data_IF_818234892692
#
_entry.id   IF_818234892692
#
_cell.length_a   1.000
_cell.length_b   1.000
_cell.length_c   1.000
_cell.angle_alpha   90.00
_cell.angle_beta   90.00
_cell.angle_gamma   90.00
#
_symmetry.space_group_name_H-M   'P 1'
#
loop_
_entity.id
_entity.type
_entity.pdbx_description
1 polymer ?
#
# COMPACT_ATOMS: atom_id res chain seq x y z
N UNK A 1 -0.97 -10.34 12.71
CA UNK A 1 -0.15 -9.60 13.32
C UNK A 1 -0.27 -7.94 13.85
N UNK A 2 -0.25 -7.07 14.98
CA UNK A 2 -0.54 -6.22 15.39
C UNK A 2 0.98 -5.16 15.32
N UNK A 3 1.19 -4.06 15.17
CA UNK A 3 2.36 -2.85 14.90
C UNK A 3 2.55 -2.98 16.65
N UNK A 4 2.03 -3.51 17.51
CA UNK A 4 1.29 -3.46 19.29
C UNK A 4 2.36 -4.70 19.78
N UNK A 5 1.92 -5.80 18.88
CA UNK A 5 2.85 -7.42 19.00
C UNK A 5 4.08 -7.52 18.29
N UNK A 6 3.94 -6.63 17.60
CA UNK A 6 5.76 -6.46 16.74
C UNK A 6 6.59 -5.66 18.19
N UNK A 7 6.06 -4.80 18.29
CA UNK A 7 7.22 -3.40 19.70
C UNK A 7 6.91 -4.73 20.97
N UNK A 8 6.00 -5.42 20.90
CA UNK A 8 6.14 -6.37 22.67
C UNK A 8 7.18 -7.30 22.22
N UNK A 9 7.41 -7.97 20.88
CA UNK A 9 8.08 -8.75 20.64
C UNK A 9 9.93 -8.07 20.33
N UNK A 10 10.05 -7.19 19.57
CA UNK A 10 10.97 -6.25 20.00
C UNK A 10 11.82 -5.61 21.44
N UNK A 11 10.74 -5.39 22.50
CA UNK A 11 11.15 -5.51 23.72
C UNK A 11 11.80 -6.38 24.65
N UNK A 12 10.66 -7.75 24.55
CA UNK A 12 11.25 -9.03 24.74
C UNK A 12 12.63 -9.07 24.05
N UNK A 13 12.77 -9.17 23.23
CA UNK A 13 14.05 -9.78 22.56
C UNK A 13 15.35 -8.75 22.93
N UNK A 14 15.06 -7.57 22.95
CA UNK A 14 15.59 -6.80 23.71
C UNK A 14 16.35 -6.79 24.91
N UNK A 15 15.21 -7.78 26.02
CA UNK A 15 14.90 -7.51 27.38
C UNK A 15 15.52 -8.82 27.86
N UNK A 16 15.79 -9.84 26.87
CA UNK A 16 16.96 -11.29 26.93
C UNK A 16 18.24 -11.18 25.99
N UNK A 17 18.56 -10.36 24.99
CA UNK A 17 20.12 -10.13 24.27
C UNK A 17 20.49 -9.30 24.81
N UNK A 18 20.19 -7.70 25.11
CA UNK A 18 20.76 -6.57 25.82
C UNK A 18 21.09 -6.12 24.30
N UNK A 19 20.76 -6.61 23.20
CA UNK A 19 21.02 -5.91 21.95
C UNK A 19 19.98 -4.86 21.35
N UNK A 20 20.32 -3.45 21.30
CA UNK A 20 20.01 -2.15 21.29
C UNK A 20 19.15 -2.81 19.05
N UNK A 21 20.36 -3.70 18.34
CA UNK A 21 19.93 -3.60 16.61
C UNK A 21 19.30 -4.89 16.74
N UNK A 22 17.75 -5.38 17.37
CA UNK A 22 17.31 -6.77 16.96
C UNK A 22 16.57 -6.49 15.47
N UNK A 23 17.59 -5.84 14.40
CA UNK A 23 16.95 -6.06 12.93
C UNK A 23 15.28 -5.22 12.60
N UNK A 24 14.62 -6.28 11.63
CA UNK A 24 13.67 -5.66 11.49
C UNK A 24 12.24 -6.68 12.10
N UNK A 25 12.31 -6.42 13.19
CA UNK A 25 10.97 -7.00 13.77
C UNK A 25 9.89 -5.90 13.78
N UNK A 26 9.21 -6.15 12.73
CA UNK A 26 7.96 -5.48 12.22
C UNK A 26 6.86 -6.37 11.62
N UNK A 27 5.82 -6.02 11.63
CA UNK A 27 4.50 -6.50 10.94
C UNK A 27 5.05 -6.50 9.04
N UNK A 28 4.25 -7.46 8.41
CA UNK A 28 4.23 -7.01 6.54
C UNK A 28 4.41 -6.19 6.35
N UNK A 29 3.33 -5.26 6.50
CA UNK A 29 3.32 -4.45 6.28
C UNK A 29 4.49 -2.90 6.74
N UNK A 30 4.65 -3.17 7.75
CA UNK A 30 6.04 -2.26 8.40
C UNK A 30 7.10 -2.54 7.81
N UNK A 31 7.35 -3.94 7.16
CA UNK A 31 8.58 -3.72 6.70
C UNK A 31 8.55 -3.57 5.00
N UNK A 32 7.32 -3.20 4.74
CA UNK A 32 6.93 -3.07 2.98
C UNK A 32 7.69 -1.32 3.29
N UNK A 33 6.61 -0.89 4.68
CA UNK A 33 7.46 0.79 4.27
C UNK A 33 8.69 0.62 4.79
N UNK A 34 9.48 0.07 5.34
CA UNK A 34 10.88 0.24 5.75
C UNK A 34 11.74 0.31 4.19
N UNK A 35 11.32 -0.83 3.50
CA UNK A 35 11.85 -1.13 2.03
C UNK A 35 11.50 0.28 0.76
N UNK A 36 10.04 0.57 0.97
CA UNK A 36 9.67 1.67 0.44
C UNK A 36 10.61 2.90 0.53
N UNK A 37 10.52 3.07 2.02
CA UNK A 37 11.20 4.25 2.51
C UNK A 37 12.72 4.55 1.97
N UNK A 38 13.46 3.59 1.46
CA UNK A 38 14.53 3.46 0.79
C UNK A 38 14.67 3.69 -0.51
N UNK A 39 13.97 2.41 -1.36
CA UNK A 39 13.68 2.07 -2.94
C UNK A 39 12.38 2.91 -3.29
N UNK A 40 11.65 3.50 -3.07
CA UNK A 40 10.91 4.18 -3.38
C UNK A 40 10.74 4.65 -4.42
N UNK A 41 11.96 5.30 -4.79
CA UNK A 41 12.46 5.93 -6.06
C UNK A 41 12.30 5.07 -7.42
N UNK A 42 12.69 3.68 -7.16
CA UNK A 42 12.41 2.66 -8.55
C UNK A 42 11.06 2.77 -8.92
N UNK A 43 9.96 3.35 -8.27
CA UNK A 43 8.02 3.53 -8.62
C UNK A 43 8.09 5.03 -8.94
N UNK A 44 8.87 5.98 -8.91
CA UNK A 44 8.74 7.49 -8.73
C UNK A 44 7.86 7.61 -7.46
N UNK A 45 8.04 7.28 -6.59
CA UNK A 45 7.38 7.93 -5.06
C UNK A 45 7.97 8.09 -4.33
N UNK A 46 7.91 9.35 -3.88
CA UNK A 46 8.85 10.17 -2.64
C UNK A 46 9.14 9.32 -1.55
N UNK A 47 10.48 9.08 -0.46
CA UNK A 47 10.58 8.61 0.36
C UNK A 47 9.80 9.38 1.35
N UNK A 48 9.03 10.23 1.37
CA UNK A 48 8.12 10.60 2.06
C UNK A 48 6.76 10.52 1.75
N UNK A 49 6.08 9.40 1.14
CA UNK A 49 4.85 9.08 0.91
C UNK A 49 4.09 8.79 1.90
N UNK A 50 2.61 9.06 1.74
CA UNK A 50 1.62 8.88 2.73
C UNK A 50 1.18 7.33 2.85
N UNK A 51 1.21 6.64 4.26
CA UNK A 51 0.12 5.72 4.79
C UNK A 51 -1.24 5.99 4.47
N UNK A 52 -2.01 5.66 3.77
CA UNK A 52 -3.42 6.04 4.04
C UNK A 52 -4.02 4.99 4.94
N UNK A 53 -4.65 5.26 6.06
CA UNK A 53 -5.58 4.62 6.91
C UNK A 53 -7.01 5.04 6.16
N UNK A 54 -8.67 3.76 6.77
CA UNK A 54 -9.23 4.51 6.51
C UNK A 54 -10.13 5.04 6.60
N UNK A 55 -9.59 6.40 7.59
CA UNK A 55 -9.94 7.46 8.05
C UNK A 55 -9.75 8.70 6.43
N UNK A 56 -8.17 8.59 5.99
CA UNK A 56 -7.90 9.01 5.02
C UNK A 56 -8.46 8.83 3.78
N UNK A 57 -8.73 7.63 3.61
CA UNK A 57 -9.53 7.54 2.48
C UNK A 57 -10.61 7.53 2.40
N UNK A 58 -11.69 7.72 3.43
CA UNK A 58 -12.64 8.16 3.40
C UNK A 58 -13.43 9.69 3.39
N UNK A 59 -11.96 10.75 3.17
CA UNK A 59 -11.74 11.84 3.59
C UNK A 59 -11.76 12.10 1.96
N UNK A 60 -10.82 10.99 1.20
CA UNK A 60 -10.71 11.35 -0.38
C UNK A 60 -11.83 11.16 -1.04
N UNK A 61 -12.38 10.38 -0.45
CA UNK A 61 -14.45 9.38 -0.66
C UNK A 61 -14.96 11.00 -1.11
N UNK A 62 -15.02 11.27 0.20
CA UNK A 62 -15.87 12.99 0.92
C UNK A 62 -15.80 13.93 -0.73
N UNK A 63 -14.42 14.26 -0.69
CA UNK A 63 -13.72 15.23 -1.89
C UNK A 63 -14.73 14.37 -3.28
N UNK A 64 -14.27 13.47 -3.69
CA UNK A 64 -14.96 12.54 -4.78
C UNK A 64 -16.52 12.88 -5.23
N UNK A 65 -17.66 12.44 -4.04
CA UNK A 65 -18.43 12.94 -4.11
C UNK A 65 -19.30 14.04 -3.74
N UNK A 66 -18.36 15.10 -3.28
CA UNK A 66 -18.80 16.36 -3.73
C UNK A 66 -18.94 17.01 -5.23
N UNK A 67 -17.79 16.35 -5.21
CA UNK A 67 -17.58 16.86 -6.80
C UNK A 67 -18.07 16.34 -7.74
N UNK A 68 -18.37 14.54 -7.70
CA UNK A 68 -18.80 14.26 -8.95
C UNK A 68 -20.49 14.40 -8.56
N UNK A 69 -21.31 14.39 -7.29
CA UNK A 69 -22.27 14.70 -6.81
C UNK A 69 -23.31 13.46 -6.77
N UNK A 70 -22.43 11.88 -6.11
CA UNK A 70 -22.58 10.95 -5.05
C UNK A 70 -23.16 10.94 -4.22
N UNK A 71 -24.18 10.01 -4.24
CA UNK A 71 -24.38 10.08 -2.64
C UNK A 71 -24.28 9.12 -1.55
N UNK A 72 -24.41 9.06 -0.03
CA UNK A 72 -24.57 7.94 0.87
C UNK A 72 -25.61 7.17 0.35
N UNK A 73 -26.38 7.47 0.07
CA UNK A 73 -28.09 6.96 -0.58
C UNK A 73 -27.71 5.88 -1.20
N UNK A 74 -26.50 6.07 -2.63
CA UNK A 74 -25.81 5.35 -3.22
C UNK A 74 -25.31 4.07 -3.35
N UNK A 75 -23.94 4.87 -2.17
CA UNK A 75 -23.35 3.90 -1.72
C UNK A 75 -21.86 4.52 -0.59
N UNK A 76 -22.35 3.47 0.75
CA UNK A 76 -21.46 4.37 1.81
C UNK A 76 -20.08 3.94 1.71
N UNK A 77 -19.56 5.13 2.53
CA UNK A 77 -17.45 4.94 2.09
C UNK A 77 -17.16 3.54 2.44
N UNK A 78 -18.14 2.87 3.67
CA UNK A 78 -17.25 1.58 3.75
C UNK A 78 -17.56 0.79 2.46
N UNK A 79 -18.93 0.49 1.97
CA UNK A 79 -18.71 0.03 0.52
C UNK A 79 -17.93 -0.05 -0.47
N UNK A 80 -17.41 1.79 -0.79
CA UNK A 80 -16.55 2.54 -1.80
C UNK A 80 -15.17 1.64 -1.10
N UNK A 81 -15.07 1.63 -0.08
CA UNK A 81 -13.64 1.19 0.71
C UNK A 81 -13.38 -0.45 -0.38
N UNK A 82 -14.48 -0.82 -0.07
CA UNK A 82 -14.75 -2.84 -0.17
C UNK A 82 -14.98 -2.92 -1.56
N UNK A 83 -15.37 -2.26 -2.40
CA UNK A 83 -15.36 -1.79 -3.90
C UNK A 83 -13.89 -1.81 -4.64
N UNK A 84 -13.17 -0.84 -4.19
CA UNK A 84 -11.94 -0.27 -4.36
C UNK A 84 -11.33 -1.28 -3.91
N UNK A 85 -10.91 -1.91 -2.63
CA UNK A 85 -10.32 -3.41 -2.50
C UNK A 85 -10.32 -4.61 -3.32
N UNK A 86 -11.69 -5.08 -3.84
CA UNK A 86 -12.05 -5.89 -5.08
C UNK A 86 -11.49 -5.25 -6.11
N UNK A 87 -11.38 -4.65 -6.57
CA UNK A 87 -11.62 -3.78 -7.55
C UNK A 87 -9.59 -3.75 -8.18
N UNK A 88 -9.06 -3.51 -6.93
CA UNK A 88 -7.72 -3.23 -7.55
C UNK A 88 -7.30 -5.02 -6.87
N UNK A 89 -7.53 -5.76 -6.13
CA UNK A 89 -7.36 -7.10 -6.41
C UNK A 89 -7.66 -7.93 -7.95
N UNK A 90 -9.17 -7.37 -8.60
CA UNK A 90 -9.35 -8.12 -9.76
C UNK A 90 -8.44 -7.31 -10.95
N UNK A 91 -8.52 -6.23 -11.07
CA UNK A 91 -7.38 -5.85 -12.04
C UNK A 91 -5.63 -5.45 -11.47
N UNK A 92 -5.36 -6.52 -10.57
CA UNK A 92 -3.87 -6.34 -10.49
C UNK A 92 -3.04 -7.29 -11.32
N UNK A 93 -2.07 -7.09 -12.11
CA UNK A 93 -1.19 -5.87 -11.43
C UNK A 93 -1.65 -4.21 -12.49
N UNK A 94 -2.34 -4.51 -13.04
CA UNK A 94 -3.47 -2.87 -13.90
C UNK A 94 -3.07 -1.52 -13.09
N UNK A 95 -3.60 -1.88 -12.22
CA UNK A 95 -4.00 -0.77 -11.31
C UNK A 95 -2.90 -0.03 -10.56
N UNK A 96 -1.41 -1.07 -10.26
CA UNK A 96 -0.62 0.02 -9.38
C UNK A 96 0.36 0.42 -10.38
N UNK A 97 0.35 -0.58 -11.77
CA UNK A 97 1.28 0.09 -12.62
C UNK A 97 0.96 1.30 -13.15
N UNK A 98 -1.08 1.43 -13.57
CA UNK A 98 -1.51 3.11 -13.95
C UNK A 98 -0.91 3.62 -12.72
N UNK A 99 -1.13 3.75 -11.64
CA UNK A 99 -0.67 4.38 -10.59
C UNK A 99 1.03 5.07 -10.28
N UNK A 100 1.96 4.22 -10.43
CA UNK A 100 3.25 3.87 -11.19
C UNK A 100 3.38 4.93 -12.18
N UNK A 101 3.33 4.46 -13.63
CA UNK A 101 3.01 4.97 -14.92
C UNK A 101 2.66 5.94 -15.21
N UNK A 102 1.01 6.39 -15.14
CA UNK A 102 0.52 7.30 -15.54
C UNK A 102 0.55 8.43 -14.94
N UNK A 103 0.88 9.56 -15.81
CA UNK A 103 0.80 10.62 -15.35
C UNK A 103 -0.44 11.12 -14.46
N UNK A 104 -0.27 12.23 -13.25
CA UNK A 104 -1.32 13.18 -12.86
C UNK A 104 -2.80 13.31 -13.75
N UNK A 105 -2.34 13.87 -14.92
CA UNK A 105 -3.34 14.50 -15.70
C UNK A 105 -4.17 13.19 -16.83
N UNK A 106 -3.58 12.41 -16.47
CA UNK A 106 -3.98 11.23 -17.02
C UNK A 106 -5.36 10.53 -16.01
N UNK A 107 -4.65 10.30 -15.27
CA UNK A 107 -5.46 10.09 -13.67
C UNK A 107 -6.59 10.92 -13.51
N UNK A 108 -6.35 11.72 -13.96
CA UNK A 108 -7.74 12.99 -13.60
C UNK A 108 -8.62 13.34 -14.92
N UNK A 109 -7.78 13.13 -16.16
CA UNK A 109 -8.66 13.18 -17.53
C UNK A 109 -9.94 11.33 -17.22
N UNK A 110 -9.32 10.24 -16.52
CA UNK A 110 -9.77 9.32 -16.65
C UNK A 110 -11.16 9.09 -15.52
N UNK A 111 -10.38 9.98 -14.15
CA UNK A 111 -11.81 10.32 -12.92
C UNK A 111 -12.71 11.08 -13.89
N UNK A 112 -12.37 12.19 -14.64
CA UNK A 112 -13.55 13.56 -15.40
C UNK A 112 -14.21 12.55 -16.27
N UNK A 113 -14.05 11.75 -16.78
CA UNK A 113 -14.74 11.26 -17.60
C UNK A 113 -15.49 10.03 -17.46
N UNK A 114 -15.06 9.16 -16.61
CA UNK A 114 -15.71 8.36 -16.18
C UNK A 114 -18.12 8.73 -16.00
N UNK A 115 -18.61 7.70 -15.82
CA UNK A 115 -19.80 7.75 -15.94
C UNK A 115 -20.66 7.15 -15.43
N UNK A 116 -19.90 5.44 -14.93
CA UNK A 116 -20.53 4.66 -14.12
C UNK A 116 -20.24 5.20 -12.43
N UNK A 117 -20.57 5.09 -11.59
CA UNK A 117 -20.26 5.96 -9.89
C UNK A 117 -19.08 4.66 -9.60
N UNK A 118 -19.12 3.45 -10.03
CA UNK A 118 -18.14 2.30 -9.71
C UNK A 118 -16.43 3.10 -10.58
N UNK A 119 -16.88 3.58 -11.61
CA UNK A 119 -15.33 4.17 -12.37
C UNK A 119 -15.16 5.34 -11.79
N UNK A 120 -16.29 6.60 -11.48
CA UNK A 120 -15.61 7.76 -10.68
C UNK A 120 -14.98 7.19 -9.35
N UNK A 121 -15.35 6.31 -8.65
CA UNK A 121 -14.73 6.63 -7.36
C UNK A 121 -13.60 5.48 -7.22
N UNK A 122 -13.23 5.06 -8.19
CA UNK A 122 -12.00 4.01 -8.47
C UNK A 122 -11.17 5.25 -8.98
N UNK A 123 -11.01 5.54 -10.22
CA UNK A 123 -10.29 6.35 -11.06
C UNK A 123 -10.59 7.58 -10.45
N UNK A 124 -11.36 8.58 -9.61
CA UNK A 124 -11.02 9.36 -8.41
C UNK A 124 -9.97 8.90 -7.23
N UNK A 125 -10.26 7.82 -6.72
CA UNK A 125 -9.46 7.62 -5.70
C UNK A 125 -7.83 7.54 -6.09
N UNK A 126 -7.37 6.24 -7.44
CA UNK A 126 -6.34 6.46 -7.81
C UNK A 126 -5.36 7.81 -8.13
N UNK A 127 -6.36 8.98 -8.46
CA UNK A 127 -6.09 10.25 -8.95
C UNK A 127 -5.65 10.79 -7.21
N UNK A 128 -6.45 10.99 -6.75
CA UNK A 128 -6.08 11.34 -5.39
C UNK A 128 -5.03 11.05 -4.55
N UNK A 129 -4.94 9.47 -4.90
CA UNK A 129 -3.55 8.81 -4.07
C UNK A 129 -2.35 9.58 -4.88
N UNK A 130 -2.41 9.45 -6.69
CA UNK A 130 -1.29 10.12 -7.14
C UNK A 130 -0.83 11.27 -6.82
N UNK A 131 -2.04 12.40 -6.58
CA UNK A 131 -1.68 13.77 -5.97
C UNK A 131 -1.14 13.91 -5.00
N UNK A 132 -1.16 13.05 -3.85
CA UNK A 132 -0.62 13.13 -2.21
C UNK A 132 0.45 11.98 -2.40
N UNK A 133 1.08 11.30 -3.03
CA UNK A 133 1.61 9.92 -2.91
C UNK A 133 1.15 9.26 -1.57
N UNK A 134 -0.30 9.21 -1.65
CA UNK A 134 -0.53 8.17 -0.46
C UNK A 134 -0.55 6.35 -1.47
N UNK A 135 -0.59 5.60 -0.59
CA UNK A 135 -0.34 4.15 -0.56
C UNK A 135 -1.41 3.45 0.63
N UNK A 136 -2.10 2.71 0.11
CA UNK A 136 -3.31 1.89 1.21
C UNK A 136 -2.31 0.63 0.92
N UNK A 137 -3.08 0.02 2.46
CA UNK A 137 -1.84 -1.40 2.80
C UNK A 137 -1.85 -2.45 1.52
N UNK A 138 -2.86 -2.17 0.58
CA UNK A 138 -2.92 -3.18 -0.48
C UNK A 138 -1.18 -2.89 -1.52
N UNK A 139 -1.45 -1.46 -1.15
CA UNK A 139 -0.62 -1.29 -2.18
C UNK A 139 1.30 -0.93 -1.64
N UNK A 140 0.89 -0.98 -0.71
CA UNK A 140 2.74 -1.52 0.45
C UNK A 140 2.99 -2.66 -0.38
N UNK A 141 2.54 -3.85 -0.24
CA UNK A 141 2.95 -5.26 -0.72
C UNK A 141 3.41 -5.03 -2.19
N UNK A 142 2.35 -4.58 -2.98
CA UNK A 142 2.05 -4.74 -4.30
C UNK A 142 3.16 -3.82 -4.92
N UNK A 143 3.62 -2.66 -4.43
CA UNK A 143 4.93 -2.01 -4.60
C UNK A 143 6.02 -2.50 -4.68
N UNK A 144 6.06 -2.84 -3.81
CA UNK A 144 7.45 -3.61 -2.75
C UNK A 144 7.50 -4.88 -3.80
N UNK A 145 6.64 -5.35 -3.81
CA UNK A 145 6.89 -7.02 -4.63
C UNK A 145 6.97 -6.56 -6.18
N UNK A 146 6.48 -5.28 -6.54
CA UNK A 146 6.86 -4.92 -7.96
C UNK A 146 8.22 -4.26 -8.17
N UNK A 147 8.73 -3.88 -7.26
CA UNK A 147 10.56 -3.07 -7.16
C UNK A 147 11.00 -4.45 -7.13
N UNK A 148 11.18 -5.81 -6.43
CA UNK A 148 11.82 -6.95 -6.42
C UNK A 148 11.78 -7.47 -7.65
N UNK A 149 10.65 -7.69 -8.12
CA UNK A 149 9.99 -8.08 -9.51
C UNK A 149 11.11 -7.28 -10.49
N UNK A 150 11.27 -5.89 -10.77
CA UNK A 150 11.62 -5.15 -12.02
C UNK A 150 13.34 -4.73 -11.56
N UNK A 151 13.70 -4.70 -10.31
CA UNK A 151 14.74 -4.45 -9.92
C UNK A 151 15.63 -5.40 -9.09
N UNK A 152 16.67 -6.38 -10.21
CA UNK A 152 17.12 -7.82 -9.67
C UNK A 152 18.45 -6.70 -8.28
N UNK A 153 19.18 -5.43 -8.57
CA UNK A 153 19.95 -5.14 -7.78
C UNK A 153 19.29 -4.71 -6.12
N UNK A 154 18.19 -4.22 -6.27
CA UNK A 154 17.16 -3.58 -4.95
C UNK A 154 16.86 -5.05 -4.20
N UNK A 155 16.53 -5.79 -4.94
CA UNK A 155 16.22 -7.65 -4.29
C UNK A 155 17.92 -7.82 -3.74
N UNK A 156 18.43 -8.17 -4.53
CA UNK A 156 20.07 -8.80 -4.15
C UNK A 156 20.13 -7.74 -2.87
N UNK A 157 20.17 -6.34 -2.57
CA UNK A 157 20.38 -5.91 -1.36
C UNK A 157 19.43 -5.92 -0.39
N UNK A 158 18.37 -6.20 -0.31
CA UNK A 158 17.64 -6.95 0.66
C UNK A 158 18.03 -8.13 0.95
N UNK A 159 18.11 -9.19 0.06
CA UNK A 159 18.21 -10.47 0.16
C UNK A 159 19.41 -11.19 1.01
N UNK A 160 20.17 -9.68 0.67
CA UNK A 160 22.00 -9.64 1.42
C UNK A 160 21.66 -9.50 3.05
N UNK A 161 20.99 -8.83 3.43
CA UNK A 161 20.64 -7.97 4.92
C UNK A 161 19.71 -9.24 5.62
N UNK A 162 19.11 -9.81 4.41
CA UNK A 162 18.16 -10.65 5.52
C UNK A 162 18.74 -12.02 5.30
N UNK A 163 19.84 -12.20 6.58
CA UNK A 163 20.47 -13.62 6.64
C UNK A 163 19.15 -14.11 7.00
N UNK A 164 18.24 -14.15 8.23
CA UNK A 164 17.58 -15.02 8.59
C UNK A 164 16.09 -14.77 8.73
N UNK A 165 14.97 -15.27 8.41
CA UNK A 165 14.10 -14.45 8.25
C UNK A 165 13.06 -15.54 9.49
N UNK A 166 11.84 -15.19 9.94
CA UNK A 166 11.38 -15.94 10.83
C UNK A 166 10.17 -15.41 10.84
N UNK A 167 8.86 -16.07 10.39
CA UNK A 167 7.17 -15.29 10.32
C UNK A 167 6.89 -16.30 11.24
N UNK A 168 5.69 -14.99 12.33
CA UNK A 168 5.49 -16.11 13.06
C UNK A 168 3.76 -15.96 13.11
N UNK A 169 2.66 -16.80 12.91
CA UNK A 169 1.60 -17.48 12.58
C UNK A 169 1.83 -17.25 11.48
N UNK A 170 2.57 -18.16 10.58
CA UNK A 170 2.74 -18.75 9.12
C UNK A 170 1.14 -18.97 8.34
N UNK A 171 0.37 -19.70 9.36
CA UNK A 171 -0.47 -20.53 8.65
C UNK A 171 -1.62 -19.13 8.36
N UNK A 172 -1.42 -17.72 8.56
CA UNK A 172 -2.38 -16.86 8.40
C UNK A 172 -1.45 -16.09 7.57
N UNK A 173 -0.79 -16.23 6.87
CA UNK A 173 -0.18 -15.46 5.66
C UNK A 173 -0.90 -15.60 4.09
N UNK A 174 -1.40 -14.43 3.90
CA UNK A 174 -1.61 -14.80 2.28
C UNK A 174 -0.31 -14.84 1.33
N UNK A 175 -1.24 -15.10 -0.51
CA UNK A 175 -0.47 -15.51 -1.38
C UNK A 175 0.81 -14.19 -1.71
N UNK A 176 0.28 -12.94 -1.20
CA UNK A 176 1.27 -11.77 -1.68
C UNK A 176 2.41 -11.70 -0.17
N UNK A 177 2.16 -11.96 0.76
CA UNK A 177 2.87 -11.88 2.18
C UNK A 177 3.65 -13.30 1.62
N UNK A 178 3.38 -14.12 1.06
CA UNK A 178 4.26 -15.61 0.93
C UNK A 178 5.25 -15.38 -0.35
N UNK A 179 5.08 -14.27 -1.00
CA UNK A 179 5.81 -13.85 -2.38
C UNK A 179 6.73 -13.05 -2.17
N UNK A 180 6.44 -12.15 -1.06
CA UNK A 180 7.60 -11.04 -0.34
C UNK A 180 8.37 -11.83 0.81
#
# INVERSE_FOLDING_TARGET
>A
FTNKAANEMRQRIHNLTGDEDTGYINTFHGFCVSILQEDSHAVGYPRSFLVLDNSDIDAMLQIIYEERGLTLRAMTFSAARDMIELRKLKKAPQYYLDLITLSLETLQQKYLQAEAPDDIIFYGYLYQQKKCFGLDYNDLLKFTLYIFEQDADIRLKWQKRLEYIMIDEFQDIDPPQYAL
#
